data_IF_061032039023
#
_entry.id   IF_061032039023
#
_cell.length_a   1.000
_cell.length_b   1.000
_cell.length_c   1.000
_cell.angle_alpha   90.00
_cell.angle_beta   90.00
_cell.angle_gamma   90.00
#
_symmetry.space_group_name_H-M   'P 1'
#
loop_
_entity.id
_entity.type
_entity.pdbx_description
1 polymer ?
#
# COMPACT_ATOMS: atom_id res chain seq x y z
N UNK A 1 14.09 20.23 1.03
CA UNK A 1 13.30 19.49 -0.09
C UNK A 1 13.03 18.58 0.53
N UNK A 2 11.29 18.55 0.16
CA UNK A 2 10.40 17.39 1.04
C UNK A 2 10.72 16.11 -0.09
N UNK A 3 10.49 15.42 0.94
CA UNK A 3 10.42 13.51 0.79
C UNK A 3 9.44 13.11 0.46
N UNK A 4 9.10 12.35 -0.53
CA UNK A 4 8.25 11.60 -0.73
C UNK A 4 8.02 10.40 -1.11
N UNK A 5 7.82 8.90 -0.24
CA UNK A 5 7.16 7.78 -0.36
C UNK A 5 6.17 7.45 -1.46
N UNK A 6 6.94 6.12 -1.87
CA UNK A 6 5.59 5.80 -3.11
C UNK A 6 5.36 4.08 -2.58
N UNK A 7 4.45 3.69 -2.13
CA UNK A 7 4.50 2.27 -2.06
C UNK A 7 3.65 0.99 -2.82
N UNK A 8 4.81 0.42 -3.57
CA UNK A 8 3.98 -0.31 -4.57
C UNK A 8 3.54 -1.57 -4.20
N UNK A 9 2.55 -2.39 -4.34
CA UNK A 9 2.20 -3.44 -4.38
C UNK A 9 1.12 -4.27 -4.51
N UNK A 10 1.12 -3.47 -5.73
CA UNK A 10 -0.01 -3.94 -6.81
C UNK A 10 0.89 -4.89 -7.29
N UNK A 11 0.23 -7.00 -7.41
CA UNK A 11 0.76 -8.08 -8.40
C UNK A 11 0.81 -6.99 -9.58
N UNK A 12 1.47 -7.87 -11.36
CA UNK A 12 1.25 -7.61 -12.03
C UNK A 12 0.35 -7.95 -12.65
N UNK A 13 -0.78 -9.05 -12.55
CA UNK A 13 -1.69 -9.13 -12.98
C UNK A 13 -3.04 -8.60 -12.61
N UNK A 14 -2.93 -7.48 -12.17
CA UNK A 14 -4.12 -6.85 -11.44
C UNK A 14 -4.07 -5.63 -12.14
N UNK A 15 -3.94 -5.09 -13.78
CA UNK A 15 -3.43 -4.77 -15.01
C UNK A 15 -3.74 -2.99 -14.85
N UNK A 16 -4.70 -2.58 -14.54
CA UNK A 16 -5.31 -1.42 -14.34
C UNK A 16 -4.51 -0.60 -13.24
N UNK A 17 -4.23 -1.12 -12.14
CA UNK A 17 -3.94 -0.40 -10.89
C UNK A 17 -2.39 -0.94 -10.90
N UNK A 18 -1.68 -1.56 -11.55
CA UNK A 18 -0.60 -2.04 -12.11
C UNK A 18 -0.15 -0.58 -13.45
N UNK A 19 -0.87 -0.25 -14.34
CA UNK A 19 -0.62 0.52 -15.42
C UNK A 19 -0.38 2.13 -14.52
N UNK A 20 -1.20 2.08 -14.00
CA UNK A 20 -1.98 3.69 -12.95
C UNK A 20 -0.56 3.96 -12.23
N UNK A 21 -0.02 2.45 -11.47
CA UNK A 21 1.00 2.74 -10.42
C UNK A 21 2.32 3.15 -11.24
N UNK A 22 2.45 2.48 -12.69
CA UNK A 22 4.07 3.07 -13.33
C UNK A 22 3.58 4.22 -13.87
N UNK A 23 2.18 4.97 -13.94
CA UNK A 23 2.29 6.52 -14.69
C UNK A 23 2.68 7.51 -13.38
N UNK A 24 2.55 7.08 -12.18
CA UNK A 24 2.69 7.33 -11.23
C UNK A 24 4.29 7.80 -10.84
N UNK A 25 4.69 6.58 -11.10
CA UNK A 25 6.32 6.54 -10.64
C UNK A 25 6.79 6.98 -11.68
N UNK A 26 6.41 7.55 -13.48
CA UNK A 26 6.84 8.14 -14.31
C UNK A 26 6.56 9.97 -13.96
N UNK A 27 5.93 10.37 -13.20
CA UNK A 27 5.48 11.37 -12.76
C UNK A 27 6.37 11.74 -11.66
N UNK A 28 6.51 11.08 -10.68
CA UNK A 28 7.42 11.30 -9.85
C UNK A 28 8.66 11.68 -10.08
N UNK A 29 9.33 10.66 -11.22
CA UNK A 29 10.83 10.58 -11.26
C UNK A 29 11.01 11.93 -12.24
N UNK A 30 9.57 12.40 -13.07
CA UNK A 30 9.95 13.84 -13.86
C UNK A 30 9.98 14.93 -12.59
N UNK A 31 9.41 14.87 -11.36
CA UNK A 31 9.42 15.87 -10.17
C UNK A 31 11.17 15.40 -9.32
N UNK A 32 11.26 14.32 -9.69
CA UNK A 32 12.83 14.13 -9.20
C UNK A 32 13.41 14.72 -9.95
N UNK A 33 13.89 14.80 -11.54
CA UNK A 33 14.88 15.61 -11.87
C UNK A 33 14.64 16.81 -12.03
N UNK A 34 13.14 17.44 -11.82
CA UNK A 34 13.40 18.99 -11.81
C UNK A 34 13.94 18.89 -10.41
N UNK A 35 14.47 18.27 -9.19
CA UNK A 35 15.11 18.90 -7.88
C UNK A 35 14.26 19.38 -7.22
N UNK A 36 12.56 18.65 -7.46
CA UNK A 36 11.46 19.35 -6.78
C UNK A 36 11.36 18.69 -5.37
N UNK A 37 11.83 17.25 -5.05
CA UNK A 37 11.18 16.71 -4.53
C UNK A 37 12.31 15.16 -4.02
N UNK A 38 12.54 14.76 -3.15
CA UNK A 38 13.57 13.45 -2.95
C UNK A 38 12.21 12.10 -3.14
N UNK A 39 12.45 11.13 -3.68
CA UNK A 39 11.82 10.12 -3.84
C UNK A 39 12.24 9.21 -3.11
N UNK A 40 11.41 8.51 -2.41
CA UNK A 40 11.61 6.87 -2.01
C UNK A 40 10.57 6.01 -2.56
N UNK A 41 11.39 4.92 -3.13
CA UNK A 41 10.64 3.69 -3.41
C UNK A 41 10.38 2.50 -2.62
N UNK A 42 9.07 2.43 -1.96
CA UNK A 42 9.06 0.97 -1.41
C UNK A 42 8.09 -0.24 -2.15
N UNK A 43 8.81 -1.13 -2.17
CA UNK A 43 7.78 -2.35 -2.65
C UNK A 43 7.75 -3.35 -2.37
N UNK A 44 7.01 -4.26 -2.27
CA UNK A 44 6.61 -5.79 -1.87
C UNK A 44 6.80 -6.86 -2.55
N UNK A 45 6.90 -6.55 -4.09
CA UNK A 45 7.37 -7.38 -5.19
C UNK A 45 8.30 -7.22 -5.58
N UNK A 46 9.23 -8.05 -6.22
CA UNK A 46 10.68 -8.16 -7.20
C UNK A 46 10.60 -7.16 -8.58
N UNK A 47 9.35 -7.67 -8.99
CA UNK A 47 9.05 -6.98 -10.27
C UNK A 47 8.93 -5.53 -10.39
N UNK A 48 8.72 -4.71 -9.57
CA UNK A 48 9.19 -3.39 -9.22
C UNK A 48 9.98 -2.81 -9.47
N UNK A 49 11.28 -3.71 -9.23
CA UNK A 49 12.70 -3.14 -9.65
C UNK A 49 12.85 -2.79 -10.94
N UNK A 50 12.98 -3.12 -11.92
CA UNK A 50 13.11 -2.41 -13.22
C UNK A 50 12.19 -1.09 -13.20
N UNK A 51 11.71 -0.94 -13.15
CA UNK A 51 10.37 0.15 -12.89
C UNK A 51 11.00 1.47 -12.18
N UNK A 52 11.70 1.21 -11.31
CA UNK A 52 11.94 2.22 -10.44
C UNK A 52 13.47 2.49 -11.23
N UNK A 53 13.66 4.26 -10.68
CA UNK A 53 15.04 4.65 -11.28
C UNK A 53 16.09 4.61 -10.60
N UNK A 54 17.03 3.95 -11.09
CA UNK A 54 18.42 3.78 -10.89
C UNK A 54 19.10 4.82 -9.63
N UNK A 55 18.74 6.20 -9.87
CA UNK A 55 19.12 7.36 -9.27
C UNK A 55 18.41 7.53 -7.67
N UNK A 56 17.24 6.70 -7.63
CA UNK A 56 16.13 6.83 -6.90
C UNK A 56 16.70 5.95 -5.91
N UNK A 57 16.38 6.12 -4.17
CA UNK A 57 16.37 4.92 -3.37
C UNK A 57 15.19 4.27 -3.04
N UNK A 58 15.55 3.16 -3.45
CA UNK A 58 14.61 1.48 -3.37
C UNK A 58 14.99 0.99 -2.38
N UNK A 59 13.77 0.49 -1.51
CA UNK A 59 13.81 -0.64 -0.39
C UNK A 59 12.48 -1.53 -0.54
N UNK A 60 12.95 -2.35 -0.53
CA UNK A 60 12.26 -3.81 -0.66
C UNK A 60 11.81 -4.31 0.67
N UNK A 61 10.44 -4.54 0.63
CA UNK A 61 9.76 -4.79 1.86
C UNK A 61 9.27 -6.26 1.71
N UNK A 62 10.09 -6.82 2.92
CA UNK A 62 10.27 -8.40 3.06
C UNK A 62 8.97 -8.98 3.76
N UNK A 63 7.98 -9.64 3.45
CA UNK A 63 6.79 -10.02 3.82
C UNK A 63 7.08 -11.21 5.04
N UNK A 64 7.00 -11.05 6.27
CA UNK A 64 7.36 -11.91 6.92
C UNK A 64 6.59 -13.26 6.76
N UNK A 65 6.49 -14.98 5.89
CA UNK A 65 5.64 -15.35 6.16
C UNK A 65 4.88 -16.05 7.52
N UNK A 66 5.57 -15.87 8.30
CA UNK A 66 5.35 -16.44 10.13
C UNK A 66 4.22 -15.59 10.12
N UNK A 67 4.22 -14.27 9.92
CA UNK A 67 3.56 -13.05 10.11
C UNK A 67 2.08 -13.05 9.84
N UNK A 68 1.95 -13.73 8.23
CA UNK A 68 0.87 -13.82 7.71
C UNK A 68 0.36 -15.22 7.90
N UNK A 69 0.67 -16.10 8.72
CA UNK A 69 -0.02 -17.13 9.11
C UNK A 69 -0.29 -16.92 10.45
N UNK A 70 0.06 -15.71 11.10
CA UNK A 70 -0.31 -15.00 12.82
C UNK A 70 -1.27 -14.09 12.27
N UNK A 71 -1.51 -13.56 11.16
CA UNK A 71 -2.49 -12.56 10.92
C UNK A 71 -3.95 -13.58 11.11
N UNK A 72 -3.54 -14.99 9.93
CA UNK A 72 -4.62 -15.62 10.02
C UNK A 72 -5.45 -16.33 10.98
N UNK A 73 -4.64 -16.48 11.52
CA UNK A 73 -4.85 -17.17 13.48
C UNK A 73 -5.64 -16.06 13.98
N UNK A 74 -5.30 -14.54 14.02
CA UNK A 74 -5.83 -13.80 14.73
C UNK A 74 -7.23 -13.05 14.24
N UNK A 75 -7.29 -13.23 13.02
CA UNK A 75 -8.58 -13.20 12.11
C UNK A 75 -10.00 -13.93 12.59
N UNK A 76 -9.69 -15.43 13.12
CA UNK A 76 -10.08 -16.27 13.31
C UNK A 76 -10.75 -16.22 14.98
N UNK A 77 -9.91 -15.45 16.02
CA UNK A 77 -10.18 -15.56 17.72
C UNK A 77 -10.58 -14.11 17.83
N UNK A 78 -10.34 -13.42 17.48
CA UNK A 78 -10.13 -11.55 17.61
C UNK A 78 -11.81 -11.13 16.92
N UNK A 79 -12.14 -10.34 17.97
CA UNK A 79 -13.09 -9.60 17.22
C UNK A 79 -13.36 -8.58 16.27
N UNK A 80 -13.83 -8.31 15.16
CA UNK A 80 -13.57 -7.43 13.87
C UNK A 80 -12.92 -6.11 14.47
N UNK A 81 -13.76 -5.35 15.56
CA UNK A 81 -13.24 -4.48 15.64
C UNK A 81 -12.09 -4.12 16.34
N UNK A 82 -11.31 -4.94 17.10
CA UNK A 82 -9.83 -5.05 17.37
C UNK A 82 -9.10 -5.18 16.14
N UNK A 83 -9.33 -5.77 15.07
CA UNK A 83 -8.16 -5.60 13.83
C UNK A 83 -7.52 -4.52 13.54
N UNK A 84 -8.19 -3.12 13.29
CA UNK A 84 -7.13 -2.30 12.81
C UNK A 84 -6.03 -1.94 14.08
N UNK A 85 -6.75 -2.06 15.44
CA UNK A 85 -5.77 -1.75 16.45
C UNK A 85 -4.50 -2.50 16.36
N UNK A 86 -4.57 -4.09 15.99
CA UNK A 86 -4.11 -5.13 16.19
C UNK A 86 -2.63 -5.55 14.91
N UNK A 87 -3.69 -5.03 13.78
CA UNK A 87 -2.50 -4.92 12.41
C UNK A 87 -1.31 -3.70 12.10
N UNK A 88 -1.01 -2.56 13.55
CA UNK A 88 -0.59 -1.95 13.32
C UNK A 88 1.18 -2.45 12.91
N UNK A 89 1.87 -1.43 14.24
CA UNK A 89 3.52 -2.23 13.16
C UNK A 89 3.76 -3.31 13.43
N UNK A 90 3.15 -3.81 14.44
CA UNK A 90 3.89 -5.58 15.52
C UNK A 90 3.59 -6.64 13.81
N UNK A 91 1.97 -6.31 13.26
CA UNK A 91 2.10 -7.45 12.16
C UNK A 91 1.98 -7.13 10.57
N UNK A 92 2.37 -5.27 10.50
CA UNK A 92 2.34 -4.74 9.06
C UNK A 92 3.72 -4.67 8.70
N UNK A 93 4.87 -4.94 8.38
CA UNK A 93 6.07 -4.52 7.79
C UNK A 93 6.04 -3.27 7.31
N UNK A 94 4.87 -3.00 6.38
CA UNK A 94 4.69 -2.02 5.19
C UNK A 94 4.62 -0.71 6.29
N UNK A 95 4.04 -0.62 7.79
CA UNK A 95 3.44 0.26 8.71
C UNK A 95 4.89 0.39 9.22
N UNK A 96 5.50 -0.73 9.60
CA UNK A 96 6.74 -0.45 10.56
C UNK A 96 8.03 0.24 9.76
N UNK A 97 8.18 -0.06 8.48
CA UNK A 97 8.97 0.98 7.52
C UNK A 97 8.95 2.04 7.56
N UNK A 98 7.41 2.31 7.00
CA UNK A 98 7.09 3.77 6.31
C UNK A 98 7.25 4.65 7.97
N UNK A 99 7.09 4.29 8.75
CA UNK A 99 6.63 5.37 9.88
C UNK A 99 8.27 5.39 10.15
N UNK A 100 9.19 4.73 10.47
CA UNK A 100 10.80 4.87 10.65
C UNK A 100 11.29 5.96 9.31
N UNK A 101 10.59 5.82 8.12
CA UNK A 101 10.91 6.57 7.08
C UNK A 101 11.72 7.75 7.62
N UNK A 102 11.85 8.61 6.36
CA UNK A 102 11.98 9.91 6.49
C UNK A 102 11.12 10.43 5.17
N UNK A 103 10.40 10.10 5.37
CA UNK A 103 9.63 10.86 4.10
C UNK A 103 8.27 11.94 4.94
N UNK A 104 7.73 12.79 4.04
CA UNK A 104 6.78 13.94 4.71
C UNK A 104 5.83 13.57 4.08
N UNK A 105 5.49 13.07 2.98
CA UNK A 105 4.05 12.10 2.30
C UNK A 105 4.49 10.82 1.89
N UNK A 106 3.88 9.76 1.68
CA UNK A 106 3.49 9.02 1.45
C UNK A 106 2.54 8.40 0.46
N UNK A 107 2.94 8.29 -0.97
CA UNK A 107 2.21 7.90 -1.44
C UNK A 107 1.39 6.91 -1.97
N UNK A 108 0.43 6.21 -2.10
CA UNK A 108 -0.17 4.51 -1.73
C UNK A 108 -1.17 4.98 -3.71
N UNK A 109 -0.51 4.35 -4.63
CA UNK A 109 -1.43 4.13 -5.78
C UNK A 109 -2.60 2.92 -5.84
N UNK A 110 -2.23 2.37 -4.96
CA UNK A 110 -3.63 1.54 -4.75
C UNK A 110 -4.53 1.63 -3.34
N UNK A 111 -5.81 1.13 -2.93
CA UNK A 111 -6.44 1.41 -1.79
C UNK A 111 -5.43 -0.06 -0.89
N UNK A 112 -4.97 0.62 0.20
CA UNK A 112 -4.17 0.09 0.72
C UNK A 112 -4.13 0.44 2.35
N UNK A 113 -5.04 -0.64 3.62
CA UNK A 113 -4.97 -0.61 5.11
C UNK A 113 -3.96 0.38 5.33
N UNK A 114 -2.49 0.35 4.98
CA UNK A 114 -1.51 0.81 5.71
C UNK A 114 -1.33 2.53 5.56
N UNK A 115 -2.18 2.80 4.46
CA UNK A 115 -2.67 4.12 4.41
C UNK A 115 -2.80 4.97 5.85
N UNK A 116 -3.92 4.68 6.33
CA UNK A 116 -4.39 5.35 7.24
C UNK A 116 -3.75 4.26 8.80
N UNK A 117 -2.50 3.34 8.59
CA UNK A 117 -1.94 3.24 9.79
C UNK A 117 -0.80 3.57 9.96
N UNK A 118 -0.62 4.60 9.69
CA UNK A 118 1.01 5.08 9.42
C UNK A 118 0.99 6.37 10.06
N UNK A 119 1.80 6.97 10.85
CA UNK A 119 1.87 8.44 11.25
C UNK A 119 2.60 9.42 10.68
N UNK A 120 2.29 8.67 9.29
CA UNK A 120 2.63 10.40 8.52
C UNK A 120 1.55 10.62 7.52
N UNK A 121 1.80 11.91 6.52
CA UNK A 121 0.97 12.39 5.78
C UNK A 121 0.64 11.38 4.52
N UNK A 122 -0.71 11.14 4.00
CA UNK A 122 -0.75 9.85 3.05
C UNK A 122 -1.81 10.50 1.65
N UNK A 123 -1.35 9.95 0.97
CA UNK A 123 -2.47 10.08 -0.37
C UNK A 123 -2.57 8.71 -1.15
N UNK A 124 -3.97 8.29 -0.50
CA UNK A 124 -4.22 7.41 -0.90
C UNK A 124 -5.88 7.28 -2.22
N UNK A 125 -5.15 6.46 -3.45
CA UNK A 125 -5.96 5.90 -4.87
C UNK A 125 -7.04 5.36 -4.33
N UNK A 126 -8.29 5.82 -4.08
CA UNK A 126 -9.23 4.41 -4.22
C UNK A 126 -9.85 4.51 -5.91
N UNK A 127 -9.88 3.10 -6.34
CA UNK A 127 -10.35 3.06 -7.98
C UNK A 127 -11.48 3.03 -8.52
N UNK A 128 -12.35 2.67 -7.34
CA UNK A 128 -13.66 1.99 -6.92
C UNK A 128 -13.94 1.60 -6.18
N UNK A 129 -15.40 1.89 -5.84
CA UNK A 129 -16.06 1.48 -4.82
C UNK A 129 -17.08 0.54 -5.22
N UNK A 130 -17.69 -0.03 -6.05
CA UNK A 130 -18.41 -1.11 -6.97
C UNK A 130 -18.52 -2.23 -6.06
N UNK A 131 -18.01 -2.29 -4.92
CA UNK A 131 -18.16 -3.39 -3.92
C UNK A 131 -19.66 -3.20 -2.97
N UNK A 132 -19.95 -1.57 -2.98
CA UNK A 132 -20.42 -0.96 -2.03
C UNK A 132 -22.21 -0.69 -3.49
N UNK A 133 -22.06 -0.48 -4.20
CA UNK A 133 -23.29 -0.42 -5.44
C UNK A 133 -23.84 -1.97 -6.32
N UNK A 134 -22.76 -2.75 -6.60
CA UNK A 134 -23.16 -3.62 -7.45
C UNK A 134 -22.83 -5.17 -6.90
N UNK A 135 -23.45 -5.68 -5.84
CA UNK A 135 -23.64 -6.83 -5.38
C UNK A 135 -23.55 -8.16 -6.34
N UNK A 136 -24.06 -7.60 -7.36
CA UNK A 136 -24.46 -9.14 -8.64
C UNK A 136 -22.74 -9.48 -9.15
N UNK A 137 -21.54 -8.91 -8.85
CA UNK A 137 -20.42 -9.17 -9.03
C UNK A 137 -20.04 -10.39 -8.25
N UNK A 138 -19.81 -11.43 -8.65
CA UNK A 138 -19.51 -13.01 -8.01
C UNK A 138 -17.93 -12.65 -7.48
N UNK A 139 -17.23 -12.10 -7.85
CA UNK A 139 -15.84 -11.72 -6.97
C UNK A 139 -16.40 -10.62 -5.48
N UNK A 140 -17.46 -10.14 -5.66
CA UNK A 140 -17.76 -9.57 -4.29
C UNK A 140 -18.08 -10.18 -3.34
N UNK A 141 -17.35 -11.44 -3.31
CA UNK A 141 -17.81 -12.04 -1.98
C UNK A 141 -18.13 -11.08 -0.74
N UNK A 142 -18.87 -11.71 1.10
CA UNK A 142 -19.05 -10.87 1.73
C UNK A 142 -17.76 -10.42 2.27
N UNK A 143 -16.92 -11.67 2.17
CA UNK A 143 -15.35 -11.38 2.75
C UNK A 143 -15.19 -9.89 2.17
N UNK A 144 -14.64 -10.24 0.88
CA UNK A 144 -13.90 -9.18 0.02
C UNK A 144 -15.08 -7.23 0.19
N UNK A 145 -16.19 -7.64 0.94
CA UNK A 145 -17.13 -6.41 0.61
C UNK A 145 -16.31 -6.05 2.14
N UNK A 146 -16.56 -7.09 3.44
CA UNK A 146 -16.45 -6.29 4.37
C UNK A 146 -14.52 -6.07 4.26
N UNK A 147 -13.63 -6.65 3.57
CA UNK A 147 -12.01 -6.24 3.68
C UNK A 147 -12.10 -4.66 3.42
N UNK A 148 -12.96 -5.09 2.30
CA UNK A 148 -12.64 -3.19 1.28
C UNK A 148 -13.58 -2.25 2.85
N UNK A 149 -14.49 -2.42 2.90
CA UNK A 149 -14.89 -1.46 3.90
C UNK A 149 -14.43 -1.18 5.15
N UNK A 150 -13.83 -1.94 5.80
CA UNK A 150 -12.75 -1.96 6.68
C UNK A 150 -11.46 -0.79 6.42
N UNK A 151 -11.21 -0.82 4.94
CA UNK A 151 -10.47 -0.10 4.73
C UNK A 151 -10.53 1.77 4.71
N UNK A 152 -12.16 1.81 4.40
CA UNK A 152 -12.59 2.98 4.06
C UNK A 152 -13.38 3.87 5.37
N UNK A 153 -13.47 2.95 6.69
CA UNK A 153 -13.48 3.75 7.86
C UNK A 153 -13.02 3.35 8.73
#
# INVERSE_FOLDING_TARGET
>A
MNKIGILLTSPKEVGGIYQYSLSIIEALNILHQKKKFKIYYYYTDKHWEKHIPKISRAIYIHKSIFKKFLRKFIYLFVSKNSWPFLFKEFLNEEVKILNKSNCDLVIFPSQNITSYQINKKSLSTIHDLMHRYENQFSEYTKKIVLERDVHYY
#
